data_IF_333617293407
#
_entry.id   IF_333617293407
#
_cell.length_a   1.000
_cell.length_b   1.000
_cell.length_c   1.000
_cell.angle_alpha   90.00
_cell.angle_beta   90.00
_cell.angle_gamma   90.00
#
_symmetry.space_group_name_H-M   'P 1'
#
loop_
_entity.id
_entity.type
_entity.pdbx_description
1 polymer ?
#
# COMPACT_ATOMS: atom_id res chain seq x y z
N UNK A 1 -43.91 -21.13 23.57
CA UNK A 1 -42.30 -21.08 23.98
C UNK A 1 -42.11 -20.82 22.88
N UNK A 2 -41.38 -19.75 22.81
CA UNK A 2 -41.13 -19.01 21.55
C UNK A 2 -39.49 -19.10 22.08
N UNK A 3 -38.83 -19.84 20.81
CA UNK A 3 -37.28 -19.54 21.03
C UNK A 3 -36.69 -18.94 20.09
N UNK A 4 -36.20 -17.46 20.47
CA UNK A 4 -35.74 -16.87 19.52
C UNK A 4 -34.04 -17.21 18.83
N UNK A 5 -33.80 -17.07 17.48
CA UNK A 5 -32.62 -17.44 16.94
C UNK A 5 -31.24 -16.69 18.24
N UNK A 6 -29.93 -17.39 18.86
CA UNK A 6 -29.36 -16.57 19.32
C UNK A 6 -28.32 -15.80 18.37
N UNK A 7 -28.42 -14.70 18.36
CA UNK A 7 -27.36 -13.66 17.60
C UNK A 7 -26.05 -14.44 17.88
N UNK A 8 -25.57 -15.19 17.01
CA UNK A 8 -24.03 -15.31 17.06
C UNK A 8 -23.17 -14.36 16.78
N UNK A 9 -22.50 -14.03 17.95
CA UNK A 9 -21.64 -12.82 18.32
C UNK A 9 -20.23 -12.61 17.31
N UNK A 10 -20.47 -12.19 16.37
CA UNK A 10 -19.31 -11.85 15.95
C UNK A 10 -18.02 -11.59 16.51
N UNK A 11 -16.73 -12.73 16.96
CA UNK A 11 -15.85 -12.65 17.30
C UNK A 11 -14.74 -11.68 16.14
N UNK A 12 -14.07 -10.33 16.45
CA UNK A 12 -13.18 -9.82 15.36
C UNK A 12 -12.12 -11.07 15.94
N UNK A 13 -11.63 -11.10 14.57
CA UNK A 13 -10.05 -11.99 14.32
C UNK A 13 -9.23 -10.90 15.05
N UNK A 14 -7.74 -11.20 15.51
CA UNK A 14 -6.48 -10.35 15.64
C UNK A 14 -5.89 -9.51 14.94
N UNK A 15 -6.70 -9.40 13.70
CA UNK A 15 -6.01 -8.79 12.45
C UNK A 15 -7.23 -7.78 12.34
N UNK A 16 -8.53 -8.12 12.32
CA UNK A 16 -9.52 -6.81 12.03
C UNK A 16 -9.15 -6.20 13.46
N UNK A 17 -9.42 -6.16 15.04
CA UNK A 17 -8.85 -5.99 16.05
C UNK A 17 -7.99 -4.60 15.87
N UNK A 18 -6.78 -5.05 15.22
CA UNK A 18 -5.32 -4.54 14.76
C UNK A 18 -5.81 -3.69 13.95
N UNK A 19 -6.42 -3.67 12.75
CA UNK A 19 -7.18 -2.85 11.87
C UNK A 19 -7.75 -1.65 12.04
N UNK A 20 -8.61 -1.75 13.14
CA UNK A 20 -9.45 -1.02 13.54
C UNK A 20 -8.74 -0.20 14.70
N UNK A 21 -7.51 -0.63 15.06
CA UNK A 21 -7.07 0.16 16.09
C UNK A 21 -6.09 1.66 15.61
N UNK A 22 -5.56 0.67 14.36
CA UNK A 22 -4.62 2.03 13.29
C UNK A 22 -5.50 2.88 12.64
N UNK A 23 -6.83 2.59 12.32
CA UNK A 23 -8.01 3.60 11.56
C UNK A 23 -8.25 4.40 12.85
N UNK A 24 -9.41 5.42 11.85
CA UNK A 24 -10.29 6.80 12.67
C UNK A 24 -11.32 5.74 13.07
N UNK A 25 -11.63 5.94 14.73
CA UNK A 25 -11.43 7.19 15.44
C UNK A 25 -10.06 7.60 16.16
N UNK A 26 -9.89 5.92 16.69
CA UNK A 26 -8.63 5.45 16.83
C UNK A 26 -7.07 6.33 16.76
N UNK A 27 -6.74 6.21 15.77
CA UNK A 27 -5.68 7.13 14.95
C UNK A 27 -6.27 8.20 13.44
N UNK A 28 -5.66 9.44 13.81
CA UNK A 28 -5.67 10.10 12.82
C UNK A 28 -5.04 9.78 11.87
N UNK A 29 -5.71 9.45 10.28
CA UNK A 29 -5.02 8.82 9.36
C UNK A 29 -3.69 9.97 8.82
N UNK A 30 -2.57 9.68 8.06
CA UNK A 30 -1.67 10.67 8.15
C UNK A 30 -1.38 10.07 6.65
N UNK A 31 -1.21 11.12 5.67
CA UNK A 31 -1.70 11.35 4.08
C UNK A 31 -0.09 11.93 3.79
N UNK A 32 0.62 12.67 4.32
CA UNK A 32 2.09 12.99 4.38
C UNK A 32 2.88 13.26 5.97
N UNK A 33 4.43 12.57 5.89
CA UNK A 33 4.65 12.14 6.87
C UNK A 33 5.72 13.23 7.14
N UNK A 34 5.98 14.46 6.10
CA UNK A 34 6.98 15.56 6.26
C UNK A 34 6.79 16.50 7.38
N UNK A 35 8.08 17.20 7.55
CA UNK A 35 9.33 16.72 7.69
C UNK A 35 9.99 16.44 9.42
N UNK A 36 8.78 15.74 9.86
CA UNK A 36 9.23 15.13 11.30
C UNK A 36 9.67 13.74 10.92
N UNK A 37 11.05 13.55 11.41
CA UNK A 37 11.83 12.72 12.05
C UNK A 37 10.50 11.13 11.61
N UNK A 38 10.78 10.16 10.85
CA UNK A 38 10.09 9.05 10.52
C UNK A 38 8.71 9.24 11.37
N UNK A 39 7.80 9.15 11.03
CA UNK A 39 6.26 9.19 12.26
C UNK A 39 6.76 7.95 13.46
N UNK A 40 6.92 8.60 14.43
CA UNK A 40 6.76 7.32 15.52
C UNK A 40 5.93 5.82 15.46
N UNK A 41 5.97 4.76 15.32
CA UNK A 41 4.93 3.88 14.64
C UNK A 41 4.05 3.85 15.79
N UNK A 42 2.72 3.73 15.61
CA UNK A 42 1.67 3.76 16.43
C UNK A 42 1.45 2.84 17.43
N UNK A 43 1.89 1.70 16.61
CA UNK A 43 1.92 0.29 17.83
C UNK A 43 3.30 -0.35 17.41
N UNK A 44 4.16 -1.39 18.12
CA UNK A 44 5.28 -1.96 17.98
C UNK A 44 4.63 -2.72 17.11
N UNK A 45 6.53 -2.96 15.58
CA UNK A 45 5.50 -3.85 14.57
C UNK A 45 5.35 -4.99 14.83
N UNK A 46 6.40 -5.82 15.59
CA UNK A 46 5.88 -6.91 16.47
C UNK A 46 4.18 -7.86 16.33
N UNK A 47 3.33 -6.11 17.11
CA UNK A 47 2.03 -6.48 16.92
C UNK A 47 1.57 -7.01 15.20
N UNK A 48 1.78 -6.14 14.19
CA UNK A 48 1.80 -6.63 12.81
C UNK A 48 1.98 -7.97 12.61
N UNK A 49 3.89 -8.15 12.98
CA UNK A 49 4.46 -9.30 11.98
C UNK A 49 4.13 -10.58 12.88
N UNK A 50 3.43 -10.39 14.22
CA UNK A 50 3.05 -11.58 14.71
C UNK A 50 1.45 -12.31 14.12
N UNK A 51 0.65 -11.49 13.21
CA UNK A 51 -0.20 -11.83 12.86
C UNK A 51 0.24 -12.83 11.40
N UNK A 52 1.78 -12.62 10.86
CA UNK A 52 1.90 -13.70 10.20
C UNK A 52 0.75 -13.64 8.45
N UNK A 53 0.39 -12.37 8.52
CA UNK A 53 0.35 -11.69 7.06
C UNK A 53 0.23 -11.72 5.70
N UNK A 54 0.05 -12.22 4.61
CA UNK A 54 0.14 -11.95 3.60
C UNK A 54 0.86 -10.44 3.05
N UNK A 55 2.20 -10.87 2.88
CA UNK A 55 3.37 -9.50 2.98
C UNK A 55 2.54 -8.47 2.20
N UNK A 56 2.16 -8.54 1.42
CA UNK A 56 0.72 -7.06 0.89
C UNK A 56 -0.05 -6.19 2.02
N UNK A 57 -0.54 -7.55 2.94
CA UNK A 57 -1.50 -6.73 3.94
C UNK A 57 -0.82 -6.44 4.84
N UNK A 58 0.16 -7.09 5.32
CA UNK A 58 1.25 -6.98 6.25
C UNK A 58 1.84 -5.06 5.85
N UNK A 59 2.74 -5.17 5.37
CA UNK A 59 2.82 -3.45 4.81
C UNK A 59 2.12 -2.95 4.90
N UNK A 60 0.53 -3.10 3.75
CA UNK A 60 -0.70 -2.00 4.16
C UNK A 60 -0.96 -1.66 5.82
N UNK A 61 -0.86 -2.55 6.50
CA UNK A 61 -0.85 -2.47 7.90
C UNK A 61 0.47 -1.32 8.37
N UNK A 62 1.56 -1.53 7.55
CA UNK A 62 2.73 -0.74 8.31
C UNK A 62 2.70 0.44 7.88
N UNK A 63 2.10 0.56 6.60
CA UNK A 63 1.92 2.10 6.29
C UNK A 63 0.87 2.95 7.13
N UNK A 64 -0.26 2.56 7.93
CA UNK A 64 -1.19 3.07 8.40
C UNK A 64 -0.62 2.86 9.79
N UNK A 65 0.79 2.44 9.72
CA UNK A 65 0.97 2.43 11.42
C UNK A 65 2.21 3.36 11.39
N UNK A 66 2.19 3.89 10.35
CA UNK A 66 3.58 5.11 9.83
C UNK A 66 5.20 4.51 10.29
N UNK A 67 5.43 2.60 10.20
CA UNK A 67 6.58 1.87 10.30
C UNK A 67 7.15 2.23 9.07
N UNK A 68 6.86 2.75 8.40
CA UNK A 68 7.80 3.64 6.35
C UNK A 68 8.85 2.65 6.30
N UNK A 69 9.67 1.96 6.94
CA UNK A 69 10.85 1.53 7.18
C UNK A 69 10.43 -0.07 7.00
N UNK A 70 9.26 -0.92 7.40
CA UNK A 70 9.17 -2.76 7.94
C UNK A 70 7.93 -2.18 6.40
N UNK A 71 7.61 -1.31 6.33
CA UNK A 71 6.44 -1.08 4.92
C UNK A 71 7.83 -1.54 3.59
N UNK A 72 8.80 -0.62 3.60
CA UNK A 72 9.74 -0.60 2.05
C UNK A 72 10.47 -2.05 2.36
N UNK A 73 10.57 -2.81 3.62
CA UNK A 73 11.51 -3.96 3.41
C UNK A 73 10.65 -5.06 2.68
N UNK A 74 9.22 -4.61 3.15
CA UNK A 74 8.82 -5.78 2.48
C UNK A 74 8.17 -5.74 0.97
N UNK A 75 7.93 -4.36 0.89
CA UNK A 75 7.29 -4.09 -0.67
C UNK A 75 8.61 -3.76 -1.71
N UNK A 76 10.06 -4.07 -1.27
CA UNK A 76 10.81 -4.05 -2.13
C UNK A 76 11.38 -5.60 -2.91
N UNK A 77 10.52 -6.64 -2.46
CA UNK A 77 10.53 -8.16 -2.27
C UNK A 77 9.24 -8.37 -3.47
N UNK A 78 8.49 -7.53 -3.36
CA UNK A 78 7.61 -7.59 -4.48
C UNK A 78 7.11 -6.75 -5.62
N UNK A 79 8.26 -6.10 -6.19
CA UNK A 79 8.22 -4.81 -7.10
C UNK A 79 8.15 -5.13 -8.58
N UNK A 80 7.48 -6.13 -8.84
CA UNK A 80 7.45 -6.53 -10.60
C UNK A 80 5.96 -7.43 -10.19
N UNK A 81 5.47 -7.82 -11.58
CA UNK A 81 4.43 -8.09 -12.06
C UNK A 81 5.07 -10.50 -11.40
N UNK A 82 3.74 -11.24 -10.81
CA UNK A 82 2.27 -10.32 -10.71
C UNK A 82 1.67 -9.71 -9.63
N UNK A 83 2.61 -8.94 -8.71
CA UNK A 83 2.28 -8.66 -7.38
C UNK A 83 1.75 -6.69 -7.47
N UNK A 84 1.27 -7.08 -8.64
CA UNK A 84 0.65 -4.97 -8.63
C UNK A 84 -0.18 -4.13 -7.57
N UNK A 85 -0.87 -4.97 -7.02
CA UNK A 85 -0.87 -4.25 -5.53
C UNK A 85 -0.03 -3.63 -4.39
N UNK A 86 1.18 -4.68 -4.62
CA UNK A 86 2.44 -4.26 -3.94
C UNK A 86 3.44 -3.09 -4.53
N UNK A 87 3.12 -3.06 -5.94
CA UNK A 87 3.87 -1.75 -6.62
C UNK A 87 2.86 -0.65 -6.56
N UNK A 88 1.58 -0.64 -6.39
CA UNK A 88 0.69 0.20 -5.78
C UNK A 88 0.65 0.71 -4.50
N UNK A 89 0.84 0.08 -3.62
CA UNK A 89 0.90 0.27 -2.28
C UNK A 89 2.44 0.69 -2.59
N UNK A 90 3.96 0.24 -3.39
CA UNK A 90 4.75 1.42 -2.91
C UNK A 90 4.44 2.56 -3.55
N UNK A 91 3.39 3.31 -4.45
CA UNK A 91 3.21 4.48 -5.24
C UNK A 91 2.77 4.90 -3.63
N UNK A 92 2.18 4.27 -3.01
CA UNK A 92 1.03 5.09 -2.23
C UNK A 92 2.18 5.06 -0.75
N UNK A 93 3.05 4.63 -0.66
CA UNK A 93 4.39 4.58 0.30
C UNK A 93 5.14 5.68 0.11
N UNK A 94 5.75 5.63 -0.85
CA UNK A 94 6.60 7.33 -1.63
C UNK A 94 5.57 8.44 -1.31
N UNK A 95 4.04 8.38 -1.57
CA UNK A 95 3.61 9.89 -1.95
C UNK A 95 3.42 10.02 0.10
N UNK A 96 3.38 9.32 0.87
CA UNK A 96 3.19 9.06 2.03
C UNK A 96 4.84 9.84 2.54
N UNK A 97 5.59 9.30 2.35
CA UNK A 97 6.93 9.95 1.87
C UNK A 97 7.55 11.67 1.70
N UNK A 98 6.24 11.63 1.17
CA UNK A 98 6.72 12.83 -0.20
C UNK A 98 7.42 13.19 -1.13
N UNK A 99 7.53 12.20 -1.45
CA UNK A 99 8.34 11.42 -2.68
C UNK A 99 7.23 11.79 -3.89
N UNK A 100 6.71 12.89 -4.31
CA UNK A 100 5.38 12.77 -5.12
C UNK A 100 5.59 12.10 -6.58
N UNK A 101 7.06 12.54 -7.02
CA UNK A 101 7.24 11.71 -8.69
C UNK A 101 7.42 10.22 -8.97
N UNK A 102 8.45 9.52 -7.55
CA UNK A 102 8.24 8.52 -7.41
C UNK A 102 6.91 7.60 -7.25
N UNK A 103 6.23 8.28 -6.43
CA UNK A 103 4.49 7.94 -6.71
C UNK A 103 4.04 7.80 -7.95
N UNK A 104 4.07 8.88 -8.73
CA UNK A 104 3.56 9.10 -10.65
C UNK A 104 4.19 8.10 -10.78
N UNK A 105 5.29 7.82 -10.97
CA UNK A 105 6.08 6.59 -11.68
C UNK A 105 5.31 5.32 -10.89
N UNK A 106 5.48 4.72 -10.11
CA UNK A 106 4.68 3.89 -9.72
C UNK A 106 2.98 3.89 -9.76
N UNK A 107 2.30 4.67 -10.32
CA UNK A 107 0.82 4.83 -10.20
C UNK A 107 0.60 4.49 -11.93
N UNK A 108 1.50 5.18 -12.63
CA UNK A 108 1.44 4.99 -14.38
C UNK A 108 1.15 3.46 -14.32
N UNK A 109 2.54 2.71 -13.41
CA UNK A 109 3.04 1.29 -13.78
C UNK A 109 1.56 0.26 -14.06
N UNK A 110 1.05 1.00 -12.78
CA UNK A 110 -0.24 0.08 -12.38
C UNK A 110 -1.62 0.41 -12.50
N UNK A 111 -1.68 1.50 -13.45
CA UNK A 111 -2.96 1.93 -13.72
C UNK A 111 -4.33 1.38 -14.21
N UNK A 112 -3.38 0.45 -15.12
CA UNK A 112 -4.35 -0.31 -16.12
C UNK A 112 -4.60 -1.51 -15.60
N UNK A 113 -4.19 -1.82 -14.11
CA UNK A 113 -4.40 -2.90 -13.37
C UNK A 113 -5.56 -3.05 -12.71
N UNK A 114 -6.41 -4.38 -12.25
CA UNK A 114 -7.86 -4.19 -11.14
C UNK A 114 -7.49 -3.92 -10.14
N UNK A 115 -6.53 -3.98 -9.66
CA UNK A 115 -6.57 -2.66 -7.99
C UNK A 115 -6.42 -1.44 -8.02
N UNK A 116 -5.89 -0.77 -9.51
CA UNK A 116 -5.83 0.72 -9.64
C UNK A 116 -7.83 0.83 -9.58
N UNK A 117 -7.84 0.53 -10.86
CA UNK A 117 -9.03 0.25 -11.57
C UNK A 117 -10.36 -0.01 -10.81
N UNK A 118 -10.32 -0.80 -9.23
CA UNK A 118 -10.72 -0.84 -8.12
C UNK A 118 -11.20 0.88 -7.34
N UNK A 119 -9.63 1.04 -6.82
CA UNK A 119 -9.48 2.36 -5.98
C UNK A 119 -9.81 3.54 -7.01
N UNK A 120 -9.49 3.74 -8.16
CA UNK A 120 -9.95 5.09 -8.54
C UNK A 120 -10.80 4.34 -9.69
N UNK A 121 -11.90 3.99 -9.80
CA UNK A 121 -13.04 3.71 -10.79
C UNK A 121 -13.42 4.73 -11.65
N UNK A 122 -13.71 4.39 -13.12
CA UNK A 122 -14.00 5.08 -14.31
C UNK A 122 -13.22 5.49 -15.03
N UNK A 123 -13.65 6.27 -16.49
CA UNK A 123 -12.72 6.10 -17.55
C UNK A 123 -11.64 7.60 -16.77
N UNK A 124 -12.16 8.14 -16.00
CA UNK A 124 -11.23 9.28 -15.42
C UNK A 124 -10.29 9.06 -14.50
N UNK A 125 -10.49 7.76 -13.89
CA UNK A 125 -9.78 7.44 -12.02
C UNK A 125 -8.22 7.61 -12.54
N UNK A 126 -7.52 7.67 -13.47
CA UNK A 126 -6.06 7.90 -13.40
C UNK A 126 -5.55 9.21 -13.52
N UNK A 127 -6.58 9.99 -14.01
CA UNK A 127 -6.39 11.95 -13.95
C UNK A 127 -6.95 11.89 -12.81
N UNK A 128 -8.03 11.55 -12.41
CA UNK A 128 -8.42 11.72 -10.55
C UNK A 128 -7.09 11.40 -9.83
N UNK A 129 -6.49 10.33 -9.62
CA UNK A 129 -5.55 10.10 -8.71
C UNK A 129 -3.90 11.07 -8.93
N UNK A 130 -4.12 11.45 -10.49
CA UNK A 130 -3.05 12.75 -11.05
C UNK A 130 -2.77 13.73 -9.68
N UNK A 131 -4.59 14.18 -10.00
CA UNK A 131 -5.08 15.70 -9.45
C UNK A 131 -4.42 15.10 -8.18
N UNK A 132 -5.60 14.32 -6.62
CA UNK A 132 -4.85 14.19 -6.20
C UNK A 132 -3.48 14.36 -5.39
N UNK A 133 -2.83 13.64 -6.28
CA UNK A 133 -1.23 13.66 -5.94
C UNK A 133 -0.25 15.27 -6.17
N UNK A 134 -0.93 15.97 -7.35
CA UNK A 134 -0.80 17.08 -7.43
C UNK A 134 -0.98 18.44 -6.57
N UNK A 135 -2.11 17.72 -5.89
CA UNK A 135 -2.67 18.77 -4.31
C UNK A 135 -2.00 18.40 -3.15
N UNK A 136 -1.57 17.03 -3.04
CA UNK A 136 -0.32 16.81 -1.86
C UNK A 136 0.66 17.21 -2.21
N UNK A 137 1.47 17.67 -3.17
CA UNK A 137 2.24 18.18 -3.98
C UNK A 137 2.54 18.85 -3.31
N UNK A 138 1.36 20.14 -3.54
CA UNK A 138 0.95 21.70 -3.07
C UNK A 138 0.93 21.94 -2.13
N UNK A 139 0.56 20.89 -1.03
CA UNK A 139 0.32 20.83 0.15
C UNK A 139 1.62 20.29 0.83
N UNK A 140 2.89 19.88 0.53
CA UNK A 140 3.83 19.42 0.87
C UNK A 140 5.06 21.02 0.53
N UNK A 141 4.63 21.72 -0.14
CA UNK A 141 5.48 23.03 -1.05
C UNK A 141 4.29 23.88 0.26
N UNK A 142 3.33 24.20 0.15
CA UNK A 142 2.77 25.46 1.06
C UNK A 142 2.86 25.09 2.84
N UNK A 143 3.89 24.02 3.11
CA UNK A 143 4.01 23.06 4.59
C UNK A 143 3.46 24.74 5.19
N UNK A 144 3.44 24.57 6.79
CA UNK A 144 2.98 25.75 7.73
C UNK A 144 2.37 27.00 7.26
N UNK A 145 1.33 26.66 6.17
CA UNK A 145 0.34 27.59 6.03
C UNK A 145 -0.78 26.52 6.60
N UNK A 146 -2.14 27.05 6.90
CA UNK A 146 -3.04 26.62 7.95
C UNK A 146 -3.95 26.43 6.42
N UNK A 147 -4.71 25.33 6.21
CA UNK A 147 -5.23 24.86 5.46
C UNK A 147 -6.37 23.71 6.08
N UNK A 148 -7.04 23.79 6.67
CA UNK A 148 -7.60 22.69 7.66
C UNK A 148 -8.45 21.84 6.82
N UNK A 149 -9.29 22.88 5.92
CA UNK A 149 -9.82 22.02 4.85
C UNK A 149 -9.37 21.14 3.76
N UNK A 150 -8.09 21.41 3.11
CA UNK A 150 -7.64 20.73 2.65
C UNK A 150 -7.19 20.20 2.80
N UNK A 151 -5.91 19.66 4.26
CA UNK A 151 -6.25 18.96 4.66
C UNK A 151 -6.94 17.92 5.59
N UNK A 152 -7.97 18.08 5.39
CA UNK A 152 -9.22 17.25 6.10
C UNK A 152 -9.83 16.79 4.47
N UNK A 153 -9.69 17.07 3.23
CA UNK A 153 -10.10 16.44 2.15
C UNK A 153 -8.87 15.66 1.75
N UNK A 154 -7.79 16.18 1.74
CA UNK A 154 -6.64 14.89 1.55
C UNK A 154 -6.32 14.01 2.45
N UNK A 155 -6.83 13.86 3.49
CA UNK A 155 -6.88 12.95 4.91
C UNK A 155 -7.87 12.60 4.17
N UNK A 156 -9.17 12.65 3.74
CA UNK A 156 -10.15 11.38 3.78
C UNK A 156 -10.34 10.80 2.29
N UNK A 157 -9.69 11.39 0.88
CA UNK A 157 -9.15 10.74 0.37
C UNK A 157 -7.85 9.91 0.00
N UNK A 158 -6.80 10.49 0.59
CA UNK A 158 -6.09 9.06 1.12
C UNK A 158 -5.92 8.07 2.06
N UNK A 159 -7.11 8.12 3.10
CA UNK A 159 -7.79 7.30 3.86
C UNK A 159 -8.83 6.16 3.31
N UNK A 160 -9.44 6.81 2.01
CA UNK A 160 -10.50 5.94 1.09
C UNK A 160 -9.39 5.12 0.22
N UNK A 161 -8.67 5.56 -0.57
CA UNK A 161 -7.73 5.33 -1.57
C UNK A 161 -6.81 3.41 -0.62
N UNK A 162 -6.34 3.89 0.35
CA UNK A 162 -5.77 2.80 1.36
C UNK A 162 -6.80 1.45 1.31
N UNK A 163 -7.79 2.31 2.17
CA UNK A 163 -9.06 0.95 2.30
C UNK A 163 -8.97 0.37 1.60
N UNK A 164 -9.49 1.09 -0.06
CA UNK A 164 -9.54 0.25 -0.85
C UNK A 164 -9.16 -0.62 -1.42
N UNK A 165 -7.33 -0.79 -1.59
CA UNK A 165 -6.68 -1.07 -1.84
C UNK A 165 -6.51 -2.38 -0.85
N UNK A 166 -6.33 -2.25 1.00
CA UNK A 166 -6.57 -3.24 1.66
C UNK A 166 -7.99 -4.29 1.48
N UNK A 167 -8.75 -3.85 1.03
CA UNK A 167 -10.02 -4.68 0.77
C UNK A 167 -9.78 -5.46 -0.55
N UNK A 168 -9.13 -4.74 -1.41
CA UNK A 168 -8.88 -5.89 -2.49
C UNK A 168 -7.85 -6.47 -2.26
N UNK A 169 -6.72 -6.37 -0.90
CA UNK A 169 -5.61 -7.23 -1.05
C UNK A 169 -6.55 -8.55 0.12
N UNK A 170 -7.40 -7.99 1.05
CA UNK A 170 -8.13 -9.20 1.67
C UNK A 170 -8.63 -9.83 0.97
N UNK A 171 -8.81 -9.72 0.05
CA UNK A 171 -10.22 -9.95 -1.37
C UNK A 171 -9.83 -11.23 -1.67
N UNK A 172 -8.23 -10.65 -2.64
CA UNK A 172 -7.27 -11.97 -3.11
C UNK A 172 -6.56 -12.47 -2.54
N UNK A 173 -6.10 -12.15 -1.36
CA UNK A 173 -4.89 -12.87 -0.30
C UNK A 173 -5.77 -13.47 0.87
N UNK A 174 -6.82 -13.37 1.34
CA UNK A 174 -7.40 -13.28 2.43
C UNK A 174 -6.60 -12.74 3.47
N UNK A 175 -6.79 -12.85 5.08
CA UNK A 175 -6.36 -12.35 6.14
C UNK A 175 -6.15 -13.80 7.65
N UNK A 176 -5.80 -14.75 6.72
CA UNK A 176 -5.49 -15.80 7.41
C UNK A 176 -4.01 -15.93 7.85
N UNK A 177 -3.53 -16.25 8.84
CA UNK A 177 -2.05 -16.84 8.51
C UNK A 177 -1.20 -17.60 7.84
N UNK A 178 -0.17 -17.17 7.29
CA UNK A 178 0.78 -17.54 6.28
C UNK A 178 2.05 -18.17 7.06
N UNK A 179 1.80 -19.38 6.98
CA UNK A 179 2.88 -20.09 7.39
C UNK A 179 4.35 -20.25 7.00
N UNK A 180 4.25 -20.07 5.53
CA UNK A 180 5.21 -19.95 4.78
C UNK A 180 4.90 -18.99 3.13
N UNK A 181 5.34 -17.70 3.31
CA UNK A 181 5.75 -16.50 2.26
C UNK A 181 6.90 -16.80 1.32
N UNK A 182 7.46 -18.03 1.37
CA UNK A 182 8.99 -17.52 0.36
C UNK A 182 8.36 -17.82 -0.55
N UNK A 183 7.23 -18.33 -1.29
CA UNK A 183 6.75 -18.46 -2.59
C UNK A 183 6.06 -16.77 -3.21
N UNK A 184 5.60 -15.84 -2.56
CA UNK A 184 5.14 -15.01 -2.07
C UNK A 184 6.00 -13.88 -2.85
N UNK A 185 7.39 -13.95 -2.58
CA UNK A 185 8.76 -13.21 -3.08
C UNK A 185 8.67 -13.08 -4.48
N UNK A 186 8.51 -11.90 -5.19
CA UNK A 186 8.57 -11.71 -6.95
C UNK A 186 9.51 -10.55 -6.62
N UNK A 187 10.53 -10.74 -6.64
CA UNK A 187 12.27 -9.64 -6.26
C UNK A 187 12.28 -9.12 -8.11
N UNK A 188 12.88 -7.81 -8.16
CA UNK A 188 13.35 -7.33 -9.11
C UNK A 188 14.37 -8.27 -10.21
N UNK A 189 15.74 -9.10 -8.23
CA UNK A 189 16.15 -10.14 -8.96
C UNK A 189 16.15 -11.09 -9.72
N UNK A 190 14.74 -11.79 -10.13
CA UNK A 190 14.44 -12.79 -10.91
C UNK A 190 13.90 -12.12 -11.81
N UNK A 191 13.35 -11.09 -12.29
CA UNK A 191 13.35 -10.56 -13.53
C UNK A 191 14.86 -10.19 -14.21
N UNK A 192 15.55 -9.51 -13.57
CA UNK A 192 16.82 -9.28 -13.71
C UNK A 192 17.61 -10.71 -14.49
N UNK A 193 17.62 -11.75 -13.66
CA UNK A 193 17.77 -12.79 -13.67
C UNK A 193 17.43 -13.79 -15.24
N UNK A 194 16.04 -13.49 -15.63
CA UNK A 194 15.11 -13.88 -16.80
C UNK A 194 15.32 -13.10 -17.84
N UNK A 195 15.70 -12.00 -17.74
CA UNK A 195 16.50 -10.91 -18.40
C UNK A 195 17.75 -11.10 -18.80
N UNK A 196 18.84 -11.70 -18.18
CA UNK A 196 20.13 -12.05 -18.53
C UNK A 196 19.96 -13.24 -19.08
N UNK A 197 19.15 -14.61 -18.66
CA UNK A 197 18.90 -15.81 -19.14
C UNK A 197 18.62 -15.92 -20.70
N UNK A 198 17.70 -14.38 -20.88
CA UNK A 198 16.92 -14.44 -22.18
C UNK A 198 17.96 -13.94 -22.92
N UNK A 199 19.12 -12.97 -22.86
CA UNK A 199 20.19 -12.59 -23.17
C UNK A 199 21.52 -14.20 -23.77
N UNK A 200 21.32 -14.56 -22.93
CA UNK A 200 22.37 -15.82 -23.29
C UNK A 200 21.92 -16.88 -24.08
N UNK A 201 20.55 -17.16 -24.15
CA UNK A 201 19.45 -18.48 -24.70
C UNK A 201 19.24 -17.52 -26.55
N UNK A 202 18.98 -16.50 -26.39
CA UNK A 202 18.54 -15.32 -27.34
C UNK A 202 19.08 -14.78 -28.22
N UNK A 203 20.75 -15.76 -28.31
CA UNK A 203 22.00 -15.27 -28.98
C UNK A 203 21.76 -14.48 -30.09
N UNK A 204 21.68 -13.08 -30.14
CA UNK A 204 22.13 -11.81 -30.71
C UNK A 204 22.82 -10.87 -30.15
N UNK A 205 24.25 -11.09 -29.85
CA UNK A 205 25.25 -10.00 -29.70
C UNK A 205 25.34 -9.26 -30.85
N UNK A 206 25.41 -8.11 -30.89
CA UNK A 206 26.89 -6.98 -30.18
C UNK A 206 26.98 -5.83 -29.76
N UNK A 207 27.19 -5.61 -28.35
CA UNK A 207 27.70 -4.30 -27.96
C UNK A 207 29.04 -3.92 -29.25
N UNK A 208 28.85 -2.86 -29.51
CA UNK A 208 30.31 -2.01 -30.10
C UNK A 208 31.12 -1.56 -29.06
N UNK A 209 31.48 -1.50 -28.78
CA UNK A 209 33.04 -0.40 -27.31
C UNK A 209 33.30 0.94 -28.59
#
# INVERSE_FOLDING_TARGET
MSITPSDNQFIPTNYQMLLTSLLPPSHPHTFLSLPISPHKPLVPSQQISSLQLHPVIESALHVLNLDLASAHFLLRHMQAEPAFEAMYLHGILHRVEGDIDNARAWYSDVKDREVFKVTWPGMSGFDEAMRFLGRVELRKVNRGKSDEEEDRELREESLRELKEVIRFCEKKCGTEKVDDASQIWVSMSEKNKNIAEKMITGGEGWRKF
#
